data_IF_427903028790
#
_entry.id   IF_427903028790
#
_cell.length_a   1.000
_cell.length_b   1.000
_cell.length_c   1.000
_cell.angle_alpha   90.00
_cell.angle_beta   90.00
_cell.angle_gamma   90.00
#
_symmetry.space_group_name_H-M   'P 1'
#
loop_
_entity.id
_entity.type
_entity.pdbx_description
1 polymer ?
#
# COMPACT_ATOMS: atom_id res chain seq x y z
N UNK A 1 -6.07 -19.13 0.44
CA UNK A 1 -5.99 -18.26 -0.18
C UNK A 1 -5.87 -16.53 0.47
N UNK A 2 -5.30 -15.91 0.72
CA UNK A 2 -5.44 -14.69 1.33
C UNK A 2 -6.03 -13.75 0.50
N UNK A 3 -7.07 -13.29 0.26
CA UNK A 3 -7.95 -12.90 -0.69
C UNK A 3 -7.34 -11.51 -0.21
N UNK A 4 -7.36 -10.63 -1.45
CA UNK A 4 -7.04 -8.93 -0.79
C UNK A 4 -7.81 -8.74 -0.36
N UNK A 5 -8.20 -7.71 1.19
CA UNK A 5 -9.22 -7.02 1.70
C UNK A 5 -10.03 -5.92 0.81
N UNK A 6 -11.28 -5.89 1.24
CA UNK A 6 -12.33 -5.25 0.19
C UNK A 6 -12.09 -3.63 -0.03
N UNK A 7 -11.47 -2.94 1.55
CA UNK A 7 -11.28 -1.89 1.86
C UNK A 7 -9.97 -1.23 1.02
N UNK A 8 -8.94 -2.31 0.62
CA UNK A 8 -7.84 -2.19 -0.42
C UNK A 8 -8.16 -1.93 -1.85
N UNK A 9 -8.89 -2.87 -2.27
CA UNK A 9 -9.73 -3.38 -3.15
C UNK A 9 -10.84 -2.01 -3.93
N UNK A 10 -11.54 -1.52 -2.78
CA UNK A 10 -12.35 -0.65 -3.05
C UNK A 10 -11.43 0.68 -3.42
N UNK A 11 -10.55 0.95 -2.79
CA UNK A 11 -10.00 2.50 -2.79
C UNK A 11 -8.81 2.09 -4.10
N UNK A 12 -8.21 1.04 -4.74
CA UNK A 12 -7.37 1.09 -5.58
C UNK A 12 -8.40 1.25 -7.10
N UNK A 13 -9.67 0.78 -6.89
CA UNK A 13 -10.34 0.57 -7.87
C UNK A 13 -11.08 1.65 -8.13
N UNK A 14 -11.58 2.54 -7.12
CA UNK A 14 -11.71 3.80 -7.31
C UNK A 14 -11.33 4.94 -7.64
N UNK A 15 -10.37 4.79 -7.41
CA UNK A 15 -9.16 5.67 -7.82
C UNK A 15 -8.35 5.36 -9.06
N UNK A 16 -8.25 4.26 -9.59
CA UNK A 16 -7.67 3.74 -10.99
C UNK A 16 -8.50 2.92 -12.24
N UNK A 17 -10.16 2.60 -11.46
CA UNK A 17 -10.69 1.60 -12.29
C UNK A 17 -10.64 0.54 -12.29
N UNK A 18 -9.47 0.19 -12.13
CA UNK A 18 -8.93 -1.77 -11.96
C UNK A 18 -7.40 -1.51 -10.79
N UNK A 19 -6.92 -2.63 -10.73
CA UNK A 19 -6.21 -3.31 -9.66
C UNK A 19 -4.63 -3.46 -10.53
N UNK A 20 -3.72 -2.85 -10.58
CA UNK A 20 -2.30 -3.20 -11.84
C UNK A 20 -1.88 -4.75 -11.25
N UNK A 21 -1.29 -5.33 -11.91
CA UNK A 21 -1.10 -6.67 -11.70
C UNK A 21 0.25 -6.85 -10.93
N UNK A 22 1.20 -5.61 -10.99
CA UNK A 22 2.17 -5.26 -10.52
C UNK A 22 2.22 -4.68 -8.94
N UNK A 23 1.21 -4.31 -8.95
CA UNK A 23 0.28 -3.89 -7.12
C UNK A 23 0.22 -5.28 -6.64
N UNK A 24 -1.02 -5.92 -7.52
CA UNK A 24 -1.42 -7.26 -7.02
C UNK A 24 -0.40 -8.56 -6.59
N UNK A 25 0.94 -8.06 -7.45
CA UNK A 25 2.39 -9.41 -6.98
C UNK A 25 2.89 -9.01 -6.03
N UNK A 26 3.06 -7.18 -5.97
CA UNK A 26 3.78 -6.65 -4.92
C UNK A 26 3.70 -6.98 -3.54
N UNK A 27 2.29 -6.59 -3.51
CA UNK A 27 1.10 -7.10 -2.15
C UNK A 27 1.17 -8.61 -1.83
N UNK A 28 1.56 -8.95 -2.64
CA UNK A 28 0.93 -10.95 -2.62
C UNK A 28 1.22 -10.98 -1.69
N UNK A 29 2.48 -11.44 -1.28
CA UNK A 29 3.25 -11.78 0.15
C UNK A 29 2.35 -11.19 1.54
N UNK A 30 1.60 -10.12 1.75
CA UNK A 30 1.07 -9.47 2.66
C UNK A 30 -0.12 -10.06 3.03
N UNK A 31 -0.49 -10.30 4.20
CA UNK A 31 -1.79 -10.81 4.90
C UNK A 31 -2.76 -9.14 4.49
N UNK A 32 -3.95 -10.01 4.39
CA UNK A 32 -5.37 -8.66 3.88
C UNK A 32 -5.09 -8.01 4.99
N UNK A 33 -5.19 -8.05 6.41
CA UNK A 33 -5.06 -7.12 7.32
C UNK A 33 -3.70 -6.27 7.67
N UNK A 34 -2.78 -6.98 6.93
CA UNK A 34 -1.79 -5.38 6.56
C UNK A 34 -1.60 -4.74 5.25
N UNK A 35 -2.24 -5.32 4.42
CA UNK A 35 -2.24 -4.63 3.12
C UNK A 35 -3.63 -3.52 3.41
N UNK A 36 -4.65 -3.31 4.44
CA UNK A 36 -5.79 -3.01 4.87
C UNK A 36 -5.08 -1.68 5.84
N UNK A 37 -4.11 -1.72 6.65
CA UNK A 37 -3.22 -0.86 7.41
C UNK A 37 -2.23 -0.19 6.43
N UNK A 38 -1.31 -0.78 5.89
CA UNK A 38 -0.46 0.03 4.76
C UNK A 38 -1.53 1.32 4.00
N UNK A 39 -2.46 0.74 3.75
CA UNK A 39 -3.11 1.68 2.64
C UNK A 39 -4.05 2.61 3.10
N UNK A 40 -4.55 2.30 4.38
CA UNK A 40 -5.23 3.50 5.15
C UNK A 40 -3.87 4.24 5.56
N UNK A 41 -2.51 4.21 6.51
CA UNK A 41 -1.65 4.70 6.78
C UNK A 41 -1.21 5.51 5.38
N UNK A 42 -1.62 5.14 4.24
CA UNK A 42 -0.57 5.66 2.84
C UNK A 42 -1.47 6.92 2.44
N UNK A 43 -2.85 6.60 2.56
CA UNK A 43 -4.09 7.64 1.80
C UNK A 43 -4.29 8.54 3.15
N UNK A 44 -3.87 8.39 4.06
CA UNK A 44 -4.18 9.49 5.09
C UNK A 44 -2.97 10.30 5.34
N UNK A 45 -1.76 10.00 5.25
CA UNK A 45 -0.43 10.48 4.80
C UNK A 45 -0.61 11.69 3.90
N UNK A 46 -0.39 13.17 4.70
CA UNK A 46 0.31 14.02 3.94
C UNK A 46 0.93 13.91 2.89
N UNK A 47 1.10 14.05 1.30
CA UNK A 47 1.98 14.39 0.40
C UNK A 47 3.47 14.03 0.51
N UNK A 48 3.61 15.20 1.04
CA UNK A 48 4.68 15.26 1.93
C UNK A 48 5.79 14.27 2.57
N UNK A 49 4.93 13.33 3.33
CA UNK A 49 5.03 12.57 4.01
C UNK A 49 5.07 10.91 3.46
N UNK A 50 4.29 10.77 1.97
CA UNK A 50 4.08 9.79 1.02
C UNK A 50 5.41 9.50 0.60
N UNK A 51 5.98 10.98 -0.23
CA UNK A 51 7.18 11.03 -0.62
C UNK A 51 8.33 10.35 0.27
N UNK A 52 8.38 10.25 1.71
CA UNK A 52 9.29 10.20 2.64
C UNK A 52 9.57 8.33 3.07
N UNK A 53 10.73 7.95 2.98
CA UNK A 53 10.86 6.56 3.19
C UNK A 53 10.20 5.85 4.46
N UNK A 54 9.42 4.73 4.43
CA UNK A 54 9.45 3.70 4.82
C UNK A 54 9.72 4.37 6.70
N UNK A 55 11.16 3.97 6.73
CA UNK A 55 11.55 4.19 7.78
C UNK A 55 10.98 6.16 8.90
N UNK A 56 10.72 6.80 8.07
CA UNK A 56 10.08 7.75 8.48
C UNK A 56 8.67 7.81 9.20
N UNK A 57 8.02 6.46 8.98
CA UNK A 57 6.52 5.56 9.07
C UNK A 57 6.49 5.09 10.97
N UNK A 58 5.62 5.50 11.55
CA UNK A 58 4.85 4.66 12.35
C UNK A 58 4.55 3.27 12.08
N UNK A 59 5.57 2.39 11.21
CA UNK A 59 5.10 0.84 10.63
C UNK A 59 6.70 0.09 11.83
N UNK A 60 6.25 -1.15 11.84
CA UNK A 60 7.17 -1.91 12.78
C UNK A 60 8.38 -2.38 11.48
N UNK A 61 9.29 -2.49 12.39
CA UNK A 61 10.60 -2.58 11.58
C UNK A 61 10.98 -3.99 10.73
N UNK A 62 10.44 -5.06 10.97
CA UNK A 62 10.01 -5.96 10.27
C UNK A 62 9.21 -5.74 9.08
N UNK A 63 8.14 -4.64 9.00
CA UNK A 63 7.28 -4.31 7.78
C UNK A 63 8.18 -3.38 6.77
N UNK A 64 8.68 -2.46 7.30
CA UNK A 64 9.74 -1.86 6.69
C UNK A 64 9.83 -1.83 5.01
N UNK A 65 10.24 -2.94 5.16
CA UNK A 65 10.74 -3.19 3.72
C UNK A 65 9.15 -3.73 2.42
N UNK A 66 8.44 -3.98 3.39
CA UNK A 66 7.08 -4.69 2.64
C UNK A 66 6.46 -3.32 2.27
N UNK A 67 6.11 -2.12 3.65
CA UNK A 67 5.71 -1.14 3.26
C UNK A 67 6.54 -0.34 2.10
N UNK A 68 7.49 -0.03 2.22
CA UNK A 68 8.53 0.28 1.08
C UNK A 68 8.41 0.50 -0.67
N UNK A 69 8.39 -1.41 -0.26
CA UNK A 69 7.74 -1.88 -1.70
C UNK A 69 6.10 -1.45 -2.47
N UNK A 70 5.26 -0.99 -1.31
CA UNK A 70 3.80 -0.94 -1.36
C UNK A 70 4.28 0.73 -1.61
N UNK A 71 4.42 1.35 -0.74
CA UNK A 71 4.72 2.62 -1.26
C UNK A 71 5.21 3.47 -2.33
N UNK A 72 6.63 2.92 -2.96
CA UNK A 72 7.00 3.05 -4.46
C UNK A 72 6.01 2.42 -5.75
N UNK A 73 5.19 1.28 -5.57
CA UNK A 73 4.38 1.61 -6.55
C UNK A 73 3.30 2.22 -5.98
N UNK A 74 2.26 2.13 -5.13
CA UNK A 74 1.64 3.72 -5.02
C UNK A 74 1.87 4.92 -5.83
N UNK A 75 3.06 5.25 -5.30
CA UNK A 75 3.66 6.72 -6.35
C UNK A 75 3.77 6.57 -7.71
N UNK A 76 4.26 5.39 -8.22
CA UNK A 76 4.41 5.04 -9.48
C UNK A 76 2.74 4.92 -9.86
N UNK A 77 1.97 4.72 -9.36
CA UNK A 77 1.05 4.77 -9.92
C UNK A 77 -0.13 6.44 -9.82
N UNK A 78 0.71 7.41 -9.08
CA UNK A 78 0.27 8.82 -8.63
C UNK A 78 -0.67 9.07 -7.92
N UNK A 79 -0.61 7.45 -6.70
CA UNK A 79 -2.05 7.83 -5.93
C UNK A 79 -1.44 8.15 -4.78
#
# INVERSE_FOLDING_TARGET
>A
MAGMSQAFQATVQDRLGYIPDGLSTAIGPLLAAQRDSYVLAYLTAPEEQRARPAETWLIPEEDRDLFETFRLHMQDLGL
#
